data_IF_341028468627
#
_entry.id   IF_341028468627
#
_cell.length_a   1.000
_cell.length_b   1.000
_cell.length_c   1.000
_cell.angle_alpha   90.00
_cell.angle_beta   90.00
_cell.angle_gamma   90.00
#
_symmetry.space_group_name_H-M   'P 1'
#
loop_
_entity.id
_entity.type
_entity.pdbx_description
1 polymer ?
#
# COMPACT_ATOMS: atom_id res chain seq x y z
N UNK A 1 1.30 37.96 -66.02
CA UNK A 1 2.97 37.76 -65.51
C UNK A 1 3.39 37.98 -64.35
N UNK A 2 2.54 37.92 -63.47
CA UNK A 2 3.21 38.26 -62.09
C UNK A 2 3.29 37.47 -61.13
N UNK A 3 4.35 37.12 -60.27
CA UNK A 3 4.55 35.97 -59.25
C UNK A 3 3.68 36.37 -58.25
N UNK A 4 3.34 35.07 -56.94
CA UNK A 4 2.76 35.17 -55.89
C UNK A 4 3.72 34.00 -55.23
N UNK A 5 4.70 34.14 -54.28
CA UNK A 5 5.11 33.41 -53.40
C UNK A 5 4.34 32.64 -52.34
N UNK A 6 4.11 31.89 -52.41
CA UNK A 6 3.83 31.07 -51.42
C UNK A 6 4.71 30.37 -50.19
N UNK A 7 4.75 31.29 -49.37
CA UNK A 7 5.35 31.51 -47.99
C UNK A 7 4.66 30.61 -46.86
N UNK A 8 4.80 29.06 -47.10
CA UNK A 8 4.00 28.10 -46.04
C UNK A 8 4.56 28.59 -44.70
N UNK A 9 3.75 29.20 -43.70
CA UNK A 9 4.71 28.57 -42.12
C UNK A 9 4.22 27.93 -41.24
N UNK A 10 4.83 27.15 -41.45
CA UNK A 10 5.19 25.25 -40.52
C UNK A 10 5.04 25.94 -39.12
N UNK A 11 4.20 26.09 -38.31
CA UNK A 11 4.27 26.14 -36.86
C UNK A 11 4.28 24.95 -36.12
N UNK A 12 5.58 24.53 -35.98
CA UNK A 12 5.56 23.47 -35.06
C UNK A 12 5.57 23.74 -33.49
N UNK A 13 4.24 23.37 -33.14
CA UNK A 13 4.16 23.58 -31.72
C UNK A 13 4.57 22.49 -30.96
N UNK A 14 5.84 23.01 -30.84
CA UNK A 14 6.66 22.17 -29.76
C UNK A 14 6.08 22.01 -28.66
N UNK A 15 5.16 21.67 -27.99
CA UNK A 15 4.98 21.22 -26.59
C UNK A 15 6.15 20.88 -25.75
N UNK A 16 7.33 21.60 -25.61
CA UNK A 16 7.71 20.83 -24.81
C UNK A 16 7.43 20.74 -23.08
N UNK A 17 6.64 20.06 -22.47
CA UNK A 17 6.25 19.22 -21.67
C UNK A 17 7.66 19.26 -20.68
N UNK A 18 8.73 20.27 -20.36
CA UNK A 18 9.49 19.62 -19.18
C UNK A 18 8.95 19.99 -17.72
N UNK A 19 7.76 19.10 -17.91
CA UNK A 19 7.86 18.18 -16.42
C UNK A 19 9.14 18.46 -15.38
N UNK A 20 9.89 19.15 -14.48
CA UNK A 20 10.81 19.03 -14.09
C UNK A 20 10.15 17.85 -13.13
N UNK A 21 10.77 16.44 -13.35
CA UNK A 21 11.10 15.59 -12.54
C UNK A 21 11.87 16.01 -11.37
N UNK A 22 11.66 16.64 -10.51
CA UNK A 22 12.09 16.70 -8.96
C UNK A 22 11.87 15.74 -8.80
N UNK A 23 12.67 14.52 -9.02
CA UNK A 23 13.39 13.05 -8.22
C UNK A 23 13.40 13.45 -6.62
N UNK A 24 11.86 13.64 -6.11
CA UNK A 24 11.97 13.12 -4.82
C UNK A 24 12.75 12.32 -4.38
N UNK A 25 13.71 12.35 -3.21
CA UNK A 25 14.88 12.06 -3.11
C UNK A 25 14.16 10.60 -1.75
N UNK A 26 14.97 9.83 -2.69
CA UNK A 26 13.98 7.87 -1.85
C UNK A 26 13.97 7.92 -0.81
N UNK A 27 12.79 7.60 0.09
CA UNK A 27 12.94 7.20 1.61
C UNK A 27 13.66 6.16 1.96
N UNK A 28 14.87 6.05 2.64
CA UNK A 28 15.74 5.18 3.20
C UNK A 28 14.93 4.53 4.43
N UNK A 29 14.76 3.45 4.68
CA UNK A 29 14.45 2.52 5.84
C UNK A 29 16.11 2.69 6.92
N UNK A 30 15.97 2.28 7.71
CA UNK A 30 17.39 2.50 9.03
C UNK A 30 18.17 1.23 8.18
N UNK A 31 17.99 0.42 7.61
CA UNK A 31 18.80 -0.51 6.97
C UNK A 31 18.84 -0.11 6.19
N UNK A 32 19.01 0.93 5.41
CA UNK A 32 19.58 1.67 4.05
C UNK A 32 18.85 0.97 2.56
N UNK A 33 18.06 0.02 2.94
CA UNK A 33 17.01 -0.46 1.60
C UNK A 33 16.27 0.70 1.93
N UNK A 34 15.95 1.41 0.46
CA UNK A 34 15.41 2.03 -0.34
C UNK A 34 13.86 1.61 0.09
N UNK A 35 12.89 2.77 0.24
CA UNK A 35 10.77 2.43 0.96
C UNK A 35 10.65 2.14 -1.01
N UNK A 36 9.78 1.57 -1.04
CA UNK A 36 8.83 1.64 -2.32
C UNK A 36 7.68 1.17 -2.27
N UNK A 37 6.28 1.70 -3.09
CA UNK A 37 5.29 1.52 -3.05
C UNK A 37 5.10 0.07 -2.71
N UNK A 38 3.83 0.10 -2.46
CA UNK A 38 3.24 -1.05 -1.78
C UNK A 38 4.32 -1.65 -0.95
N UNK A 39 5.43 -1.68 -0.56
CA UNK A 39 6.01 -2.29 0.50
C UNK A 39 5.15 -2.17 2.17
N UNK A 40 4.98 -2.96 2.83
CA UNK A 40 3.91 -3.00 3.90
C UNK A 40 4.95 -3.05 5.39
N UNK A 41 4.39 -2.41 6.15
CA UNK A 41 4.91 -1.50 7.20
C UNK A 41 4.24 -2.03 8.28
N UNK A 42 5.31 -2.80 9.18
CA UNK A 42 4.57 -3.46 10.71
C UNK A 42 4.96 -2.76 12.06
N UNK A 43 4.40 -2.26 12.49
CA UNK A 43 4.93 -2.22 13.94
C UNK A 43 4.61 -2.82 14.99
N UNK A 44 5.87 -3.19 16.07
CA UNK A 44 5.77 -4.23 16.77
C UNK A 44 4.21 -4.13 18.10
N UNK A 45 3.97 -4.32 18.92
CA UNK A 45 3.21 -4.71 19.38
C UNK A 45 3.40 -3.56 20.61
N UNK A 46 2.17 -2.96 20.64
CA UNK A 46 2.26 -2.25 21.65
C UNK A 46 0.80 -2.24 22.41
N UNK A 47 0.74 -1.67 23.82
CA UNK A 47 -0.45 -1.49 24.85
C UNK A 47 -1.45 -0.86 23.82
N UNK A 48 -1.14 0.10 22.79
CA UNK A 48 -2.46 0.92 22.22
C UNK A 48 -2.24 0.43 20.78
N UNK A 49 -1.95 -0.83 20.69
CA UNK A 49 -2.20 -1.95 19.25
C UNK A 49 -2.69 -2.90 19.67
N UNK A 50 -3.70 -2.91 20.86
CA UNK A 50 -4.54 -4.12 20.99
C UNK A 50 -3.81 -5.52 21.19
N UNK A 51 -2.19 -5.56 21.38
CA UNK A 51 -1.26 -6.75 21.25
C UNK A 51 -1.04 -7.71 20.29
N UNK A 52 -1.24 -6.96 18.92
CA UNK A 52 -1.11 -7.64 17.69
C UNK A 52 -0.09 -6.70 16.34
N UNK A 53 -0.06 -5.58 16.92
CA UNK A 53 0.88 -4.65 15.52
C UNK A 53 -0.05 -3.86 15.17
N UNK A 54 0.74 -2.58 14.19
CA UNK A 54 -0.03 -2.41 13.42
C UNK A 54 0.40 -2.09 11.86
N UNK A 55 -0.35 -2.47 11.16
CA UNK A 55 0.07 -2.02 9.39
C UNK A 55 -0.52 -1.27 8.68
N UNK A 56 1.08 -0.76 7.93
CA UNK A 56 0.40 0.38 6.68
C UNK A 56 1.04 -0.03 5.46
N UNK A 57 0.83 0.66 4.61
CA UNK A 57 1.34 0.49 3.52
C UNK A 57 2.05 1.64 2.69
N UNK A 58 3.15 1.51 2.00
CA UNK A 58 3.61 2.61 1.91
C UNK A 58 3.00 3.03 0.14
N UNK A 59 2.90 4.38 0.35
CA UNK A 59 2.29 5.02 -1.09
C UNK A 59 2.73 4.88 -2.39
N UNK A 60 1.57 5.37 -3.14
CA UNK A 60 2.41 5.09 -5.09
C UNK A 60 3.81 6.09 -5.21
N UNK A 61 3.92 6.63 -4.18
CA UNK A 61 4.76 8.48 -4.32
C UNK A 61 5.95 7.67 -3.78
N UNK A 62 6.02 6.40 -2.86
CA UNK A 62 7.16 5.85 -1.74
C UNK A 62 7.78 6.33 -1.19
N UNK A 63 7.00 7.56 -0.43
CA UNK A 63 7.38 8.67 0.38
C UNK A 63 6.40 8.38 1.57
N UNK A 64 5.35 8.30 1.18
CA UNK A 64 3.85 8.05 2.39
C UNK A 64 3.79 6.89 2.86
N UNK A 65 3.38 6.76 4.25
CA UNK A 65 2.36 5.87 5.02
C UNK A 65 1.01 5.78 5.01
N UNK A 66 -0.04 4.47 4.44
CA UNK A 66 -1.29 4.75 4.16
C UNK A 66 -1.55 4.02 5.25
N UNK A 67 -2.83 4.11 6.04
CA UNK A 67 -3.02 3.02 6.68
C UNK A 67 -4.88 3.61 7.31
N UNK A 68 -5.23 2.61 8.40
CA UNK A 68 -6.45 2.94 8.59
C UNK A 68 -6.57 2.70 10.09
N UNK A 69 -6.78 3.10 11.15
CA UNK A 69 -6.92 3.18 12.62
C UNK A 69 -7.91 3.14 13.46
N UNK A 70 -8.26 2.58 14.04
CA UNK A 70 -9.49 2.81 15.28
C UNK A 70 -8.62 4.07 16.09
N UNK A 71 -10.52 4.58 16.03
CA UNK A 71 -10.73 5.62 16.48
C UNK A 71 -10.85 6.74 15.01
N UNK A 72 -10.57 6.20 14.22
CA UNK A 72 -10.37 7.71 12.93
C UNK A 72 -11.53 6.59 11.76
N UNK A 73 -12.50 7.52 11.30
CA UNK A 73 -13.32 7.24 10.41
C UNK A 73 -13.02 7.20 8.83
N UNK A 74 -11.53 8.10 8.54
CA UNK A 74 -11.11 8.03 6.80
C UNK A 74 -9.59 7.48 6.86
N UNK A 75 -9.52 6.95 5.67
CA UNK A 75 -8.10 6.82 5.24
C UNK A 75 -7.31 7.76 5.65
N UNK A 76 -6.01 7.48 6.26
CA UNK A 76 -5.38 8.46 6.53
C UNK A 76 -4.04 8.28 5.92
N UNK A 77 -2.78 8.93 4.97
CA UNK A 77 -1.73 9.10 4.86
C UNK A 77 -0.58 10.06 5.85
N UNK A 78 0.57 10.18 6.15
CA UNK A 78 1.34 10.56 6.58
C UNK A 78 2.66 10.35 5.93
N UNK A 79 4.07 11.22 6.22
CA UNK A 79 5.00 11.00 5.70
C UNK A 79 5.80 10.15 6.04
N UNK A 80 6.33 9.07 5.66
CA UNK A 80 7.39 8.16 6.19
C UNK A 80 8.01 8.41 7.65
N UNK A 81 8.93 9.64 7.27
CA UNK A 81 9.35 9.82 8.54
C UNK A 81 8.57 10.29 9.72
N UNK A 82 7.71 10.30 9.52
CA UNK A 82 6.53 10.65 10.86
C UNK A 82 6.09 9.61 11.25
N UNK A 83 5.85 8.42 10.23
CA UNK A 83 5.44 6.90 10.55
C UNK A 83 6.24 6.85 11.72
N UNK A 84 7.65 6.64 11.17
CA UNK A 84 8.83 6.19 11.74
C UNK A 84 8.93 6.49 12.82
N UNK A 85 8.97 8.18 13.34
CA UNK A 85 8.75 8.55 14.86
C UNK A 85 7.98 7.91 15.76
N UNK A 86 6.95 7.09 15.22
CA UNK A 86 5.99 6.82 16.15
C UNK A 86 6.19 5.22 16.84
N UNK A 87 7.30 4.32 15.85
CA UNK A 87 7.69 3.28 16.21
C UNK A 87 8.55 3.35 17.34
N UNK A 88 8.33 3.48 18.55
CA UNK A 88 9.13 3.28 19.69
C UNK A 88 9.76 1.77 20.29
N UNK A 89 8.92 0.75 19.88
CA UNK A 89 9.21 -0.43 19.73
C UNK A 89 9.74 -1.19 18.57
N UNK A 90 9.65 -0.31 17.16
CA UNK A 90 10.73 -0.88 16.09
C UNK A 90 9.46 -0.81 14.60
N UNK A 91 9.62 -1.46 13.99
CA UNK A 91 9.03 -1.91 12.68
C UNK A 91 9.66 -2.75 11.84
N UNK A 92 8.76 -3.90 11.33
CA UNK A 92 9.56 -4.84 10.20
C UNK A 92 8.73 -3.76 9.19
N UNK A 93 9.61 -4.48 7.09
CA UNK A 93 9.02 -4.01 6.23
C UNK A 93 9.18 -5.31 5.41
N UNK A 94 8.01 -5.13 5.03
CA UNK A 94 7.28 -6.75 3.73
C UNK A 94 7.35 -6.20 2.41
N UNK A 95 8.42 -6.49 1.63
CA UNK A 95 7.94 -6.56 0.36
C UNK A 95 7.58 -7.72 -0.59
N UNK A 96 6.52 -7.20 -1.31
CA UNK A 96 5.75 -8.37 -2.40
C UNK A 96 7.11 -8.41 -3.34
N UNK A 97 7.07 -9.79 -3.97
CA UNK A 97 8.15 -10.03 -5.15
C UNK A 97 7.72 -9.70 -5.97
N UNK A 98 6.45 -9.67 -6.74
CA UNK A 98 5.73 -8.95 -7.72
C UNK A 98 5.70 -7.44 -7.90
N UNK A 99 7.07 -6.72 -8.08
CA UNK A 99 7.32 -5.16 -7.87
C UNK A 99 6.00 -4.34 -8.94
N UNK A 100 5.17 -4.66 -9.65
CA UNK A 100 4.16 -4.35 -10.21
C UNK A 100 2.35 -4.54 -9.44
N UNK A 101 2.53 -5.45 -9.14
CA UNK A 101 1.56 -5.65 -7.82
C UNK A 101 2.00 -4.86 -6.94
N UNK A 102 2.73 -4.96 -6.14
CA UNK A 102 3.22 -4.31 -5.14
C UNK A 102 3.21 -2.75 -5.58
N UNK A 103 3.55 -2.09 -6.50
CA UNK A 103 3.61 -0.50 -6.86
C UNK A 103 1.59 -0.24 -7.27
N UNK A 104 1.12 -1.04 -7.54
CA UNK A 104 0.18 -0.90 -8.03
C UNK A 104 -1.08 -0.91 -6.38
N UNK A 105 -0.74 -1.69 -5.65
CA UNK A 105 -1.17 -1.79 -4.11
C UNK A 105 -1.12 -0.46 -3.20
N UNK A 106 0.27 0.23 -3.71
CA UNK A 106 0.94 1.55 -3.00
C UNK A 106 -0.44 2.40 -3.39
N UNK A 107 -0.22 2.73 -5.04
CA UNK A 107 -1.23 3.35 -5.81
C UNK A 107 -2.56 2.99 -5.38
N UNK A 108 -3.41 1.89 -5.35
CA UNK A 108 -4.60 1.80 -4.47
C UNK A 108 -5.27 2.18 -3.51
N UNK A 109 -3.85 2.35 -2.39
CA UNK A 109 -3.89 2.86 -0.90
C UNK A 109 -3.97 4.22 -0.67
N UNK A 110 -3.27 4.92 -1.71
CA UNK A 110 -3.04 6.45 -2.18
C UNK A 110 -4.79 6.72 -2.27
N UNK A 111 -4.88 6.18 -3.56
CA UNK A 111 -6.04 6.52 -3.97
C UNK A 111 -7.31 6.60 -3.47
N UNK A 112 -7.57 5.98 -2.10
CA UNK A 112 -8.44 5.70 -1.24
C UNK A 112 -8.04 6.58 0.15
N UNK A 113 -7.25 7.16 0.11
CA UNK A 113 -6.64 8.65 1.30
C UNK A 113 -8.20 9.49 1.52
N UNK A 114 -8.68 9.75 2.71
CA UNK A 114 -9.51 9.98 2.64
C UNK A 114 -11.28 9.55 2.90
N UNK A 115 -10.97 8.37 2.04
CA UNK A 115 -12.22 7.37 1.96
C UNK A 115 -12.92 7.06 3.43
N UNK A 116 -14.22 6.93 3.89
CA UNK A 116 -15.04 6.71 5.00
C UNK A 116 -15.10 4.99 5.13
N UNK A 117 -14.60 4.99 6.57
CA UNK A 117 -14.85 3.51 6.97
C UNK A 117 -15.01 3.43 8.22
N UNK A 118 -15.49 2.23 8.48
CA UNK A 118 -15.88 1.97 9.91
C UNK A 118 -14.86 1.35 10.35
N UNK A 119 -14.17 1.32 11.42
CA UNK A 119 -13.30 0.80 12.10
C UNK A 119 -13.84 -0.17 12.84
N UNK A 120 -13.73 -1.44 12.56
CA UNK A 120 -13.90 -3.21 13.15
C UNK A 120 -13.41 -3.89 13.12
N UNK A 121 -12.80 -4.65 14.24
CA UNK A 121 -11.83 -5.70 13.87
C UNK A 121 -13.16 -6.93 14.35
N UNK A 122 -13.97 -7.04 13.13
CA UNK A 122 -14.71 -8.18 13.37
C UNK A 122 -14.23 -9.66 12.43
N UNK A 123 -14.37 -10.94 13.00
CA UNK A 123 -14.00 -11.93 12.08
C UNK A 123 -15.27 -11.72 10.96
N UNK A 124 -16.61 -11.67 11.44
CA UNK A 124 -17.80 -11.98 10.12
C UNK A 124 -17.47 -11.15 8.95
N UNK A 125 -16.66 -9.87 9.00
CA UNK A 125 -17.01 -9.05 7.44
C UNK A 125 -15.89 -9.96 6.27
N UNK A 126 -16.95 -9.79 5.64
CA UNK A 126 -15.97 -10.33 3.92
C UNK A 126 -14.68 -9.32 3.66
N UNK A 127 -13.85 -9.70 3.27
CA UNK A 127 -12.15 -9.16 3.10
C UNK A 127 -12.48 -8.69 2.16
N UNK A 128 -13.24 -8.08 1.01
CA UNK A 128 -13.64 -7.50 -0.19
C UNK A 128 -14.54 -6.20 0.22
N UNK A 129 -15.07 -6.84 1.24
CA UNK A 129 -15.91 -4.95 1.32
C UNK A 129 -15.46 -3.52 1.98
N UNK A 130 -15.84 -3.25 2.34
CA UNK A 130 -15.57 -1.68 3.03
C UNK A 130 -16.40 -1.39 4.20
N UNK A 131 -17.25 -2.49 4.66
CA UNK A 131 -18.79 -1.97 5.47
C UNK A 131 -17.84 -2.22 6.70
N UNK A 132 -17.08 -3.05 7.20
CA UNK A 132 -15.92 -2.82 8.37
C UNK A 132 -14.48 -2.87 7.88
N UNK A 133 -13.26 -1.97 8.25
CA UNK A 133 -12.29 -2.15 7.91
C UNK A 133 -11.58 -1.81 9.35
N UNK A 134 -10.06 -2.94 8.93
CA UNK A 134 -9.20 -2.55 10.08
C UNK A 134 -7.93 -2.94 9.24
N UNK A 135 -6.58 -2.48 9.90
CA UNK A 135 -5.31 -2.17 9.27
C UNK A 135 -4.60 -3.21 8.58
N UNK A 136 -4.81 -4.51 8.88
CA UNK A 136 -4.25 -5.79 8.11
C UNK A 136 -5.11 -5.97 6.48
N UNK A 137 -6.85 -5.99 6.89
CA UNK A 137 -7.35 -5.77 5.82
C UNK A 137 -7.43 -4.78 4.75
N UNK A 138 -7.25 -3.50 5.39
CA UNK A 138 -7.11 -2.75 4.17
C UNK A 138 -5.72 -2.65 3.24
N UNK A 139 -4.99 -3.45 3.83
CA UNK A 139 -3.45 -4.00 3.55
C UNK A 139 -3.68 -5.11 2.34
N UNK A 140 -4.38 -5.89 2.85
CA UNK A 140 -5.17 -7.10 1.90
C UNK A 140 -5.19 -6.66 0.38
N UNK A 141 -6.93 -5.72 0.65
CA UNK A 141 -7.75 -5.39 -0.05
C UNK A 141 -6.61 -4.69 -1.20
N UNK A 142 -5.75 -3.80 -0.65
CA UNK A 142 -4.84 -2.63 -1.86
C UNK A 142 -4.14 -4.22 -2.65
N UNK A 143 -3.48 -5.20 -2.37
CA UNK A 143 -2.43 -6.00 -3.09
C UNK A 143 -3.93 -6.94 -3.80
N UNK A 144 -5.25 -7.28 -3.17
CA UNK A 144 -6.67 -7.96 -4.06
C UNK A 144 -6.71 -7.17 -4.95
N UNK A 145 -7.24 -5.83 -4.82
CA UNK A 145 -7.96 -5.16 -5.92
C UNK A 145 -6.54 -4.55 -7.12
N UNK A 146 -4.90 -4.55 -6.67
CA UNK A 146 -4.14 -4.15 -7.67
C UNK A 146 -3.79 -5.35 -8.67
N UNK A 147 -4.00 -6.99 -8.02
CA UNK A 147 -3.35 -7.98 -8.94
C UNK A 147 -4.04 -9.47 -8.43
N UNK A 148 -5.35 -9.43 -7.62
CA UNK A 148 -5.67 -10.43 -7.41
C UNK A 148 -5.10 -11.24 -6.59
N UNK A 149 -4.34 -10.51 -5.62
CA UNK A 149 -2.64 -11.89 -4.63
C UNK A 149 -4.40 -11.66 -3.46
N UNK A 150 -4.67 -13.40 -3.52
CA UNK A 150 -4.92 -14.47 -2.26
C UNK A 150 -4.23 -14.20 -1.05
N UNK A 151 -5.02 -14.19 0.02
CA UNK A 151 -4.52 -14.82 1.33
C UNK A 151 -3.92 -16.62 1.14
N UNK A 152 -3.27 -16.89 1.16
CA UNK A 152 -2.49 -17.91 1.31
C UNK A 152 -2.07 -18.67 2.78
N UNK A 153 -2.72 -18.86 3.40
CA UNK A 153 -2.30 -19.14 4.82
C UNK A 153 -1.80 -20.76 4.97
N UNK A 154 -0.55 -20.92 5.64
CA UNK A 154 0.07 -22.35 5.56
C UNK A 154 -0.48 -22.67 6.80
N UNK A 155 -1.61 -23.93 6.41
CA UNK A 155 -2.37 -24.95 7.21
C UNK A 155 -1.06 -25.51 7.34
N UNK A 156 -1.06 -26.56 8.96
CA UNK A 156 -0.22 -27.32 9.30
C UNK A 156 0.77 -28.39 7.91
N UNK A 157 -0.34 -29.00 7.01
CA UNK A 157 -0.26 -30.11 6.04
C UNK A 157 0.35 -29.44 4.75
N UNK A 158 0.47 -27.98 4.48
CA UNK A 158 1.57 -27.24 3.54
C UNK A 158 0.10 -27.29 1.88
N UNK A 159 -1.05 -27.76 2.24
CA UNK A 159 -2.10 -27.82 1.49
C UNK A 159 -2.56 -26.40 0.81
N UNK A 160 -2.87 -26.86 -0.55
CA UNK A 160 -2.96 -25.03 -1.18
C UNK A 160 -4.22 -24.85 -1.48
N UNK A 161 -5.10 -23.92 -0.48
CA UNK A 161 -6.46 -24.12 -0.77
C UNK A 161 -6.98 -22.44 -1.67
N UNK A 162 -7.20 -22.30 -2.60
CA UNK A 162 -7.64 -20.69 -3.05
C UNK A 162 -9.37 -20.43 -2.19
N UNK A 163 -8.69 -19.83 -1.49
CA UNK A 163 -9.83 -18.52 -0.57
C UNK A 163 -10.77 -17.85 -1.72
N UNK A 164 -12.35 -17.31 -1.32
CA UNK A 164 -13.09 -17.79 -0.40
C UNK A 164 -14.25 -18.92 -0.93
N UNK A 165 -15.11 -19.19 0.41
CA UNK A 165 -16.41 -18.43 -0.14
C UNK A 165 -17.01 -17.46 1.03
N UNK A 166 -17.05 -18.18 2.40
CA UNK A 166 -17.72 -17.66 3.10
C UNK A 166 -17.18 -18.24 4.77
N UNK A 167 -16.46 -17.14 5.53
CA UNK A 167 -15.96 -17.27 6.90
C UNK A 167 -15.58 -16.39 7.84
N UNK A 168 -16.06 -15.92 8.52
CA UNK A 168 -15.46 -14.59 9.29
C UNK A 168 -14.11 -14.64 10.06
N UNK A 169 -13.14 -13.70 9.30
CA UNK A 169 -11.57 -14.10 9.97
C UNK A 169 -11.34 -12.28 10.40
N UNK A 170 -10.74 -12.24 10.82
CA UNK A 170 -9.91 -11.54 11.40
C UNK A 170 -8.20 -11.24 11.15
N UNK A 171 -7.77 -10.81 9.77
CA UNK A 171 -5.83 -10.85 9.30
C UNK A 171 -4.84 -10.19 10.75
N UNK A 172 -4.76 -11.01 11.46
CA UNK A 172 -3.35 -10.23 11.94
C UNK A 172 -2.39 -9.93 10.96
N UNK A 173 -2.07 -8.50 11.34
CA UNK A 173 -0.75 -7.96 10.25
C UNK A 173 0.27 -9.00 10.44
N UNK A 174 0.71 -9.94 11.00
CA UNK A 174 1.84 -11.12 10.74
C UNK A 174 1.70 -12.11 10.06
N UNK A 175 -0.02 -12.50 9.87
CA UNK A 175 -0.40 -13.58 9.09
C UNK A 175 -0.86 -12.95 7.56
N UNK A 176 -1.04 -11.76 7.30
CA UNK A 176 -0.88 -10.89 6.21
C UNK A 176 0.84 -11.38 5.59
N UNK A 177 2.20 -10.95 6.04
CA UNK A 177 2.92 -10.91 6.23
C UNK A 177 3.49 -12.95 5.62
N UNK A 178 3.14 -13.70 6.51
CA UNK A 178 2.83 -15.37 6.17
C UNK A 178 2.87 -15.40 4.43
N UNK A 179 1.77 -14.89 3.96
CA UNK A 179 1.43 -14.92 2.96
C UNK A 179 2.13 -14.81 1.63
N UNK A 180 2.50 -15.91 0.98
CA UNK A 180 3.69 -16.51 -0.52
C UNK A 180 4.01 -15.12 -1.29
N UNK A 181 5.47 -14.91 -1.34
CA UNK A 181 6.06 -13.84 -1.91
C UNK A 181 6.28 -12.77 -1.75
N UNK A 182 5.78 -12.38 0.17
CA UNK A 182 6.46 -11.33 0.77
C UNK A 182 7.79 -11.94 1.34
N UNK A 183 8.98 -10.55 1.05
CA UNK A 183 10.30 -10.91 1.89
C UNK A 183 10.23 -9.96 2.97
N UNK A 184 10.94 -10.33 4.05
CA UNK A 184 11.39 -9.35 5.21
C UNK A 184 12.64 -8.59 4.63
N UNK A 185 12.64 -7.74 4.54
CA UNK A 185 13.36 -6.53 4.02
C UNK A 185 13.86 -5.77 5.00
N UNK A 186 13.05 -5.38 6.40
CA UNK A 186 13.79 -4.92 7.53
C UNK A 186 12.66 -5.39 8.69
#
# INVERSE_FOLDING_TARGET
MFARILTIFFVALGCLFTNGLHSAQAVKYSNGQTAKAGDVLISKKSLDNYFVGHAAIVGGDGATAVEVYKGRSTVKSSKLSDWFKKQDGGYNVMRYKNSSIATGAGYWASYNVGAKYNYRIVSSSALRDWKDLYCSKFVYQAFYFSGGVKLKILGDQAEMWEYPPTSNWVINPNLMVVMENFTRIK
#
